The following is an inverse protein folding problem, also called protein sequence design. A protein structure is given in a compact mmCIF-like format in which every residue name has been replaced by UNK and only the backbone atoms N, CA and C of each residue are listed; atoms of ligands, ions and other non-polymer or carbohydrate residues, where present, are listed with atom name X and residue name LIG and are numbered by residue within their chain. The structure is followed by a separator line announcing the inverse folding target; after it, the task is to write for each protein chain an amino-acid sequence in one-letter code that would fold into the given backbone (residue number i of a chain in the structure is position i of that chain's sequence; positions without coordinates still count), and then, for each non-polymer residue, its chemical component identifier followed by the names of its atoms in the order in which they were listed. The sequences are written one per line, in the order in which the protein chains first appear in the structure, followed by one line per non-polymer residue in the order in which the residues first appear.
data_IF_020636634255
#
_entry.id   IF_020636634255
#
_cell.length_a   1.000
_cell.length_b   1.000
_cell.length_c   1.000
_cell.angle_alpha   90.00
_cell.angle_beta   90.00
_cell.angle_gamma   90.00
#
_symmetry.space_group_name_H-M   'P 1'
#
loop_
_entity.id
_entity.type
_entity.pdbx_description
1 polymer ?
#
# COMPACT_ATOMS: atom_id res chain seq x y z
N UNK A 1 -32.91 7.65 5.77
CA UNK A 1 -32.33 8.24 4.45
C UNK A 1 -33.17 8.58 3.01
N UNK A 2 -33.17 9.71 2.60
CA UNK A 2 -34.53 9.90 1.72
C UNK A 2 -33.56 9.72 0.34
N UNK A 3 -33.89 9.06 -0.69
CA UNK A 3 -32.99 8.38 -1.90
C UNK A 3 -32.97 9.38 -2.86
N UNK A 4 -33.61 10.28 -2.94
CA UNK A 4 -33.96 11.51 -4.00
C UNK A 4 -33.02 12.33 -3.67
N UNK A 5 -32.88 12.86 -2.27
CA UNK A 5 -31.90 13.78 -2.01
C UNK A 5 -30.56 14.14 -2.47
N UNK A 6 -30.37 14.87 -2.73
CA UNK A 6 -28.24 15.02 -2.43
C UNK A 6 -27.95 16.09 -1.42
N UNK A 7 -27.08 14.79 -0.63
CA UNK A 7 -26.42 15.35 0.79
C UNK A 7 -25.13 16.03 0.42
N UNK A 8 -25.17 17.56 1.03
CA UNK A 8 -23.23 17.51 1.25
C UNK A 8 -22.54 16.85 2.32
N UNK A 9 -21.58 16.75 1.86
CA UNK A 9 -20.66 16.15 2.47
C UNK A 9 -20.52 15.78 4.16
N UNK A 10 -20.74 16.84 4.68
CA UNK A 10 -20.69 16.87 6.24
C UNK A 10 -22.03 16.32 7.03
N UNK A 11 -23.33 16.74 6.23
CA UNK A 11 -24.64 16.04 6.23
C UNK A 11 -24.70 14.29 6.25
N UNK A 12 -23.84 13.96 4.69
CA UNK A 12 -24.19 12.75 4.89
C UNK A 12 -23.08 11.96 5.73
N UNK A 13 -21.97 12.23 5.95
CA UNK A 13 -21.40 11.56 6.80
C UNK A 13 -22.45 11.64 8.33
N UNK A 14 -22.91 12.54 8.73
CA UNK A 14 -23.68 12.34 10.35
C UNK A 14 -24.76 11.30 10.22
N UNK A 15 -25.14 11.68 8.62
CA UNK A 15 -26.53 10.64 8.62
C UNK A 15 -25.66 9.43 8.46
N UNK A 16 -24.83 9.11 7.83
CA UNK A 16 -24.22 7.36 7.76
C UNK A 16 -23.91 7.20 9.81
N UNK A 17 -23.22 7.79 10.37
CA UNK A 17 -23.35 8.16 12.02
C UNK A 17 -24.72 7.50 12.34
N UNK A 18 -25.52 8.66 12.42
CA UNK A 18 -27.26 7.92 12.57
C UNK A 18 -27.92 6.89 12.17
N UNK A 19 -26.85 6.34 10.89
CA UNK A 19 -27.94 5.18 10.67
C UNK A 19 -27.02 3.72 10.83
N UNK A 20 -25.74 3.65 11.53
CA UNK A 20 -25.02 2.82 12.31
C UNK A 20 -25.89 2.40 13.20
N UNK A 21 -26.37 1.35 13.28
CA UNK A 21 -27.24 0.16 14.11
C UNK A 21 -26.85 -0.99 14.54
N UNK A 22 -25.39 -1.49 14.01
CA UNK A 22 -24.91 -3.05 14.11
C UNK A 22 -24.24 -2.66 16.00
N UNK A 23 -24.39 -4.21 16.71
CA UNK A 23 -23.42 -4.08 17.81
C UNK A 23 -21.99 -4.33 17.85
N UNK A 24 -21.45 -4.34 16.51
CA UNK A 24 -19.72 -4.34 16.12
C UNK A 24 -19.50 -3.12 15.60
N UNK A 25 -18.22 -2.37 15.64
CA UNK A 25 -17.30 -1.64 14.55
C UNK A 25 -17.87 -1.95 13.16
N UNK A 26 -18.74 -1.32 12.53
CA UNK A 26 -19.00 -1.05 11.27
C UNK A 26 -18.05 -0.18 10.90
N UNK A 27 -17.80 -0.69 8.95
CA UNK A 27 -16.92 0.30 8.35
C UNK A 27 -17.60 1.09 7.16
N UNK A 28 -17.14 2.00 7.17
CA UNK A 28 -17.59 2.96 6.05
C UNK A 28 -16.84 2.70 5.02
N UNK A 29 -17.48 2.76 3.39
CA UNK A 29 -17.08 2.54 2.52
C UNK A 29 -17.52 3.85 1.67
N UNK A 30 -16.89 4.27 0.62
CA UNK A 30 -17.38 5.31 -0.54
C UNK A 30 -17.21 4.62 -1.59
N UNK A 31 -18.08 4.87 -2.64
CA UNK A 31 -18.24 4.21 -3.82
C UNK A 31 -18.53 5.88 -4.74
N UNK A 32 -17.58 5.79 -6.10
CA UNK A 32 -18.08 7.43 -6.30
C UNK A 32 -17.66 7.01 -7.93
N UNK A 33 -19.20 6.66 -8.28
CA UNK A 33 -19.36 7.16 -10.01
C UNK A 33 -18.40 8.38 -10.74
N UNK A 34 -17.86 8.23 -11.55
CA UNK A 34 -16.70 9.07 -12.27
C UNK A 34 -17.52 9.04 -13.40
N UNK A 35 -17.40 10.27 -14.02
CA UNK A 35 -18.06 10.42 -15.48
C UNK A 35 -17.36 10.56 -16.63
N UNK A 36 -16.39 8.95 -16.36
CA UNK A 36 -15.44 8.49 -17.65
C UNK A 36 -15.63 7.44 -18.17
N UNK A 37 -15.28 6.90 -19.28
CA UNK A 37 -14.92 5.66 -20.27
C UNK A 37 -13.99 5.10 -20.27
N UNK A 38 -13.73 4.07 -19.12
CA UNK A 38 -12.60 3.49 -18.92
C UNK A 38 -12.00 3.06 -19.86
N UNK A 39 -12.76 2.57 -20.92
CA UNK A 39 -12.19 1.60 -22.50
C UNK A 39 -11.44 2.95 -23.36
N UNK A 40 -11.28 4.37 -23.11
CA UNK A 40 -10.58 5.47 -23.34
C UNK A 40 -9.06 5.69 -22.76
N UNK A 41 -8.15 5.31 -22.89
CA UNK A 41 -7.01 5.59 -22.03
C UNK A 41 -6.58 6.93 -21.29
N UNK A 42 -7.19 7.61 -21.86
CA UNK A 42 -7.40 9.53 -21.95
C UNK A 42 -8.04 9.33 -20.99
N UNK A 43 -8.79 8.36 -20.50
CA UNK A 43 -10.05 8.70 -19.81
C UNK A 43 -9.87 7.44 -18.27
N UNK A 44 -8.83 6.72 -18.30
CA UNK A 44 -8.21 5.83 -17.36
C UNK A 44 -7.93 6.72 -15.83
N UNK A 45 -8.49 6.48 -14.55
CA UNK A 45 -7.89 7.17 -13.67
C UNK A 45 -6.76 6.20 -12.68
N UNK A 46 -5.73 6.64 -12.84
CA UNK A 46 -4.67 5.91 -12.05
C UNK A 46 -3.78 6.49 -11.14
N UNK A 47 -3.89 6.78 -9.99
CA UNK A 47 -2.95 7.46 -9.31
C UNK A 47 -2.64 7.25 -7.54
N UNK A 48 -1.78 7.73 -7.11
CA UNK A 48 -1.36 7.65 -5.44
C UNK A 48 -1.74 8.99 -5.20
N UNK A 49 -2.14 9.23 -4.13
CA UNK A 49 -2.21 10.50 -2.82
C UNK A 49 -1.86 9.86 -1.70
N UNK A 50 -1.63 10.76 -0.68
CA UNK A 50 -1.28 10.76 0.39
C UNK A 50 -2.26 11.31 1.28
N UNK A 51 -2.95 10.09 2.11
CA UNK A 51 -3.82 11.07 3.03
C UNK A 51 -3.41 11.95 4.11
N UNK A 52 -4.10 13.25 4.02
CA UNK A 52 -3.67 13.85 5.84
C UNK A 52 -3.57 13.66 6.85
N UNK A 53 -4.69 11.65 7.39
CA UNK A 53 -4.47 11.72 8.50
C UNK A 53 -4.03 10.03 8.72
N UNK A 54 -3.39 9.82 6.77
CA UNK A 54 -3.18 8.19 7.21
C UNK A 54 -3.98 7.82 6.68
N UNK A 55 -3.79 6.39 6.63
CA UNK A 55 -4.50 4.90 6.73
C UNK A 55 -5.01 3.95 8.12
N UNK A 56 -4.58 4.78 8.72
CA UNK A 56 -5.12 3.82 10.14
C UNK A 56 -3.91 3.07 10.40
N UNK A 57 -3.45 2.39 9.50
CA UNK A 57 -2.33 1.30 9.37
C UNK A 57 -1.37 1.67 9.57
N UNK A 58 0.01 0.73 10.78
CA UNK A 58 0.73 0.62 10.82
C UNK A 58 1.69 0.12 9.84
N UNK A 59 2.56 0.35 8.73
CA UNK A 59 2.98 -0.29 7.55
C UNK A 59 4.38 -0.51 8.16
N UNK A 60 5.08 -2.01 8.49
CA UNK A 60 6.12 -2.33 8.00
C UNK A 60 6.79 -2.76 7.12
N UNK A 61 7.79 -1.64 6.86
CA UNK A 61 8.15 -1.81 5.34
C UNK A 61 10.07 -2.44 5.74
N UNK A 62 10.39 -3.27 4.54
CA UNK A 62 11.38 -4.00 4.39
C UNK A 62 12.12 -3.18 2.98
N UNK A 63 13.06 -2.99 3.13
CA UNK A 63 13.63 -2.35 2.04
C UNK A 63 15.27 -2.64 1.72
N UNK A 64 15.45 -3.49 0.32
CA UNK A 64 16.42 -3.87 -0.18
C UNK A 64 17.11 -2.67 -0.74
N UNK A 65 18.37 -2.53 0.00
CA UNK A 65 19.89 -1.45 -0.49
C UNK A 65 21.30 -1.56 0.40
N UNK A 66 21.92 -0.99 -0.68
CA UNK A 66 23.32 -0.64 -0.25
C UNK A 66 24.02 0.63 -0.12
N UNK A 67 25.24 0.63 1.17
CA UNK A 67 25.38 2.12 1.19
C UNK A 67 24.82 2.93 1.79
N UNK A 68 24.88 4.01 1.22
CA UNK A 68 23.82 5.24 1.75
C UNK A 68 22.61 5.13 1.05
N UNK A 69 22.06 4.44 0.36
CA UNK A 69 20.96 4.35 0.39
C UNK A 69 20.21 3.70 1.49
N UNK A 70 21.12 2.58 1.70
CA UNK A 70 20.64 1.79 2.92
C UNK A 70 20.14 2.86 4.00
N UNK A 71 21.60 3.54 4.70
CA UNK A 71 20.84 4.72 5.41
C UNK A 71 19.90 5.52 5.53
N UNK A 72 19.63 5.94 4.14
CA UNK A 72 18.55 6.79 4.08
C UNK A 72 17.20 6.06 4.00
N UNK A 73 17.15 4.51 3.86
CA UNK A 73 16.09 4.02 3.90
C UNK A 73 15.78 3.80 5.48
N UNK A 74 16.82 3.92 6.31
CA UNK A 74 16.56 3.43 7.99
C UNK A 74 16.37 4.89 8.36
N UNK A 75 17.32 5.95 8.18
CA UNK A 75 16.43 7.71 8.15
C UNK A 75 14.94 8.12 7.94
N UNK A 76 14.30 7.11 6.68
CA UNK A 76 12.87 7.23 6.70
C UNK A 76 11.96 6.23 7.93
N UNK A 77 12.51 5.75 8.38
CA UNK A 77 11.79 4.85 8.93
C UNK A 77 11.42 3.56 8.69
N UNK A 78 12.34 2.95 7.87
CA UNK A 78 12.03 0.95 7.42
C UNK A 78 12.13 0.38 8.55
N UNK A 79 11.43 -0.50 9.03
CA UNK A 79 11.89 -1.37 10.17
C UNK A 79 12.92 -2.44 9.93
N UNK A 80 13.21 -2.87 8.41
CA UNK A 80 14.70 -3.77 7.62
C UNK A 80 15.04 -3.58 6.71
N UNK A 81 16.35 -3.30 6.34
CA UNK A 81 17.09 -2.44 5.53
C UNK A 81 18.30 -3.58 5.46
N UNK A 82 18.53 -4.42 4.47
CA UNK A 82 20.11 -4.98 3.82
C UNK A 82 20.00 -5.27 2.47
N UNK A 83 20.36 -6.22 2.36
CA UNK A 83 21.04 -7.15 0.73
C UNK A 83 20.69 -8.25 0.62
N UNK A 84 22.36 -8.67 0.62
CA UNK A 84 22.19 -10.15 0.93
C UNK A 84 22.12 -11.38 1.68
N UNK A 85 22.26 -10.16 2.98
CA UNK A 85 21.66 -10.79 4.14
C UNK A 85 20.24 -11.23 4.65
N UNK A 86 19.40 -10.40 3.86
CA UNK A 86 17.55 -10.42 3.83
C UNK A 86 17.40 -11.08 3.03
N UNK A 87 18.05 -11.80 1.86
CA UNK A 87 17.87 -12.46 1.00
C UNK A 87 17.94 -13.67 1.48
N UNK A 88 19.36 -14.01 2.41
CA UNK A 88 19.19 -15.27 2.86
C UNK A 88 18.44 -15.89 4.26
N UNK A 89 17.57 -14.53 5.02
CA UNK A 89 17.19 -15.05 5.91
C UNK A 89 15.54 -14.82 5.68
N UNK A 90 14.92 -14.19 4.45
CA UNK A 90 13.99 -15.16 3.88
C UNK A 90 14.05 -16.55 3.27
N UNK A 91 14.73 -16.46 2.96
CA UNK A 91 15.11 -18.00 1.83
C UNK A 91 15.43 -19.18 3.25
N UNK A 92 15.87 -18.93 3.98
CA UNK A 92 16.53 -19.72 5.08
C UNK A 92 15.25 -19.83 6.14
N UNK A 93 14.83 -18.68 6.93
CA UNK A 93 14.07 -18.49 7.91
C UNK A 93 12.92 -17.96 7.73
N UNK A 94 12.53 -18.27 6.17
CA UNK A 94 10.87 -18.14 6.28
C UNK A 94 10.67 -16.26 7.06
N UNK A 95 11.27 -15.28 6.81
CA UNK A 95 11.46 -14.59 7.50
C UNK A 95 10.09 -13.07 6.64
N UNK A 96 8.82 -12.86 7.14
CA UNK A 96 7.77 -12.35 6.61
C UNK A 96 7.00 -11.47 7.39
N UNK A 97 8.03 -11.18 8.13
CA UNK A 97 7.30 -9.63 9.62
C UNK A 97 7.53 -8.45 8.76
N UNK A 98 6.87 -8.26 7.91
CA UNK A 98 6.60 -7.08 6.71
C UNK A 98 5.37 -7.49 6.26
N UNK A 99 5.02 -5.84 5.91
CA UNK A 99 3.51 -5.50 4.69
C UNK A 99 4.31 -5.09 3.89
N UNK A 100 5.53 -4.42 3.49
CA UNK A 100 5.25 -3.91 2.21
C UNK A 100 7.10 -4.33 1.72
N UNK A 101 7.88 -4.50 0.53
CA UNK A 101 8.84 -4.43 0.66
C UNK A 101 9.45 -3.23 -0.96
N UNK A 102 10.44 -2.47 -0.27
CA UNK A 102 10.94 -1.51 -1.45
C UNK A 102 12.46 -2.08 -1.83
N UNK A 103 12.85 -2.14 -3.18
CA UNK A 103 14.00 -2.36 -3.60
C UNK A 103 14.73 -1.00 -4.70
N UNK A 104 16.00 -0.75 -4.32
CA UNK A 104 16.60 0.01 -5.09
C UNK A 104 16.92 -0.35 -6.38
N UNK A 105 16.62 -0.18 -7.67
CA UNK A 105 17.07 -0.49 -8.93
C UNK A 105 18.07 -1.80 -8.82
N UNK A 106 19.28 -0.83 -9.05
CA UNK A 106 20.40 -1.78 -8.73
C UNK A 106 20.65 -3.18 -7.77
N UNK A 107 19.41 -3.44 -7.03
CA UNK A 107 18.91 -4.50 -6.13
C UNK A 107 18.05 -5.48 -6.77
N UNK A 108 17.30 -5.05 -7.74
CA UNK A 108 16.29 -5.90 -8.35
C UNK A 108 16.69 -7.21 -8.99
N UNK A 109 17.62 -7.61 -9.06
CA UNK A 109 18.62 -8.81 -9.57
C UNK A 109 18.92 -9.60 -8.34
N UNK A 110 19.16 -9.65 -7.78
CA UNK A 110 19.23 -10.05 -6.25
C UNK A 110 17.70 -10.21 -5.99
N UNK A 111 16.82 -9.63 -5.84
CA UNK A 111 14.94 -9.54 -5.67
C UNK A 111 14.62 -10.67 -6.27
N UNK A 112 15.10 -10.28 -7.22
CA UNK A 112 14.10 -11.37 -8.66
C UNK A 112 14.62 -13.15 -8.30
N UNK A 113 15.33 -13.43 -7.00
CA UNK A 113 15.63 -14.61 -6.89
C UNK A 113 14.50 -14.75 -5.88
N UNK A 114 14.11 -13.79 -5.29
CA UNK A 114 12.97 -14.30 -3.91
C UNK A 114 11.18 -13.70 -5.20
N UNK A 115 11.24 -13.84 -6.31
CA UNK A 115 10.47 -13.78 -6.98
C UNK A 115 9.03 -14.97 -6.56
N UNK A 116 9.80 -16.47 -6.41
CA UNK A 116 8.80 -17.34 -6.40
C UNK A 116 8.15 -17.40 -5.06
N UNK A 117 9.10 -16.45 -3.70
CA UNK A 117 8.48 -16.23 -2.48
C UNK A 117 7.48 -15.22 -2.19
N UNK A 118 7.98 -14.28 -2.79
CA UNK A 118 7.36 -12.73 -2.46
C UNK A 118 6.54 -12.44 -3.10
N UNK A 119 6.34 -13.21 -4.44
CA UNK A 119 5.27 -13.30 -5.61
C UNK A 119 3.99 -13.36 -5.17
N UNK A 120 3.76 -14.67 -4.85
CA UNK A 120 2.51 -15.42 -3.86
C UNK A 120 1.77 -14.42 -3.18
N UNK A 121 2.67 -13.71 -2.31
CA UNK A 121 2.26 -13.43 -1.35
C UNK A 121 2.05 -11.68 -1.93
N UNK A 122 2.07 -11.03 -2.90
CA UNK A 122 1.75 -9.95 -3.24
C UNK A 122 3.14 -9.02 -2.74
N UNK A 123 3.92 -9.26 -2.22
CA UNK A 123 4.81 -8.32 -1.96
C UNK A 123 6.25 -8.06 -2.84
N UNK A 124 6.55 -9.03 -3.77
CA UNK A 124 7.56 -8.29 -4.98
C UNK A 124 7.68 -6.77 -5.02
N UNK A 125 8.93 -6.30 -5.52
CA UNK A 125 8.80 -4.93 -5.55
C UNK A 125 8.71 -4.91 -7.35
N UNK A 126 8.01 -3.77 -7.24
CA UNK A 126 7.25 -3.61 -8.96
C UNK A 126 7.43 -2.22 -9.23
N UNK A 127 8.39 -1.62 -10.04
CA UNK A 127 8.64 -0.14 -10.73
C UNK A 127 7.63 0.44 -11.23
N UNK A 128 6.57 -0.42 -11.99
CA UNK A 128 5.13 0.22 -12.28
C UNK A 128 4.09 0.14 -10.68
N UNK A 129 4.38 -0.10 -9.96
CA UNK A 129 3.79 0.12 -8.42
C UNK A 129 4.32 1.61 -7.47
N UNK A 130 5.94 2.02 -7.73
CA UNK A 130 5.78 2.77 -6.98
C UNK A 130 7.03 2.05 -5.89
N UNK A 131 7.42 0.32 -6.18
CA UNK A 131 8.29 0.49 -4.90
C UNK A 131 9.60 0.10 -5.07
N UNK A 132 10.09 0.66 -6.54
CA UNK A 132 11.51 0.61 -6.73
C UNK A 132 12.07 2.23 -6.28
#
# INVERSE_FOLDING_TARGET
VDRSKLYDTDEAFDTVVKTAKAKFDETVEVHVKLGVDSRHADQQVRGAIVLPNGTGKNVRVLVFAKGDKAQAALDAGAEFVGAEDLVQRIQKENFFDYDVVIASPDMMGLVGRLGRVLGPKGLMPNPNHGRC
#
